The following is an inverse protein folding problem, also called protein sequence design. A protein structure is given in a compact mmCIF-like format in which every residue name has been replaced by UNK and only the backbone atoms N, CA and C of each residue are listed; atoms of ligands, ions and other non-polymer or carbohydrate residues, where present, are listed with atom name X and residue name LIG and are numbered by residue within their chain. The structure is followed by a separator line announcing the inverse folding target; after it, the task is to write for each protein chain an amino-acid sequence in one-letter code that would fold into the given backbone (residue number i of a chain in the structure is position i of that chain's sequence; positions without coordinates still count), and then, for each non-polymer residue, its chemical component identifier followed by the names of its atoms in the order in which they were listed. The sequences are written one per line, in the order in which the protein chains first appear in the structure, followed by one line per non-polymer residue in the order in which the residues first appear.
data_IF_913366163522
#
_entry.id   IF_913366163522
#
_cell.length_a   1.000
_cell.length_b   1.000
_cell.length_c   1.000
_cell.angle_alpha   90.00
_cell.angle_beta   90.00
_cell.angle_gamma   90.00
#
_symmetry.space_group_name_H-M   'P 1'
#
loop_
_entity.id
_entity.type
_entity.pdbx_description
1 polymer ?
#
# COMPACT_ATOMS: atom_id res chain seq x y z
N UNK A 1 9.09 3.01 -2.02
CA UNK A 1 9.56 1.80 -2.34
C UNK A 1 11.16 1.37 -1.56
N UNK A 2 12.27 2.04 -1.56
CA UNK A 2 13.39 1.70 -0.81
C UNK A 2 13.04 1.83 0.40
N UNK A 3 12.30 3.08 0.81
CA UNK A 3 11.95 3.62 2.52
C UNK A 3 11.37 2.58 3.08
N UNK A 4 10.52 2.01 1.87
CA UNK A 4 9.35 0.52 2.66
C UNK A 4 10.12 -0.56 3.01
N UNK A 5 11.13 -0.79 1.89
CA UNK A 5 11.70 -1.80 1.99
C UNK A 5 13.03 -2.06 3.66
N UNK A 6 13.53 -0.69 3.09
CA UNK A 6 14.33 -0.97 4.39
C UNK A 6 13.86 -0.54 5.84
N UNK A 7 12.32 0.12 6.32
CA UNK A 7 11.31 -0.27 7.30
C UNK A 7 11.26 -1.90 7.26
N UNK A 8 11.25 -2.26 6.35
CA UNK A 8 10.96 -4.23 6.88
C UNK A 8 12.05 -4.61 7.62
N UNK A 9 13.15 -4.33 6.72
CA UNK A 9 14.41 -4.78 7.18
C UNK A 9 14.97 -4.46 8.80
N UNK A 10 14.39 -3.36 8.96
CA UNK A 10 14.88 -2.70 10.68
C UNK A 10 13.94 -2.50 11.55
N UNK A 11 12.28 -2.42 11.47
CA UNK A 11 11.95 -1.88 12.42
C UNK A 11 11.66 -2.88 13.47
N UNK A 12 11.32 -2.64 14.63
CA UNK A 12 10.92 -4.27 15.66
C UNK A 12 9.99 -3.67 16.50
N UNK A 13 9.40 -2.44 15.99
CA UNK A 13 7.99 -2.55 16.38
C UNK A 13 7.34 -2.10 14.80
N UNK A 14 6.31 -1.86 14.88
CA UNK A 14 4.56 -2.04 14.17
C UNK A 14 5.02 0.03 13.48
N UNK A 15 5.13 -0.17 12.26
CA UNK A 15 5.66 0.94 11.79
C UNK A 15 4.20 1.34 10.59
N UNK A 16 3.48 2.79 10.51
CA UNK A 16 3.03 3.01 9.81
C UNK A 16 3.68 4.45 9.16
N UNK A 17 3.61 4.22 8.03
CA UNK A 17 3.71 5.22 7.33
C UNK A 17 3.25 5.77 6.00
N UNK A 18 3.01 7.30 6.02
CA UNK A 18 2.21 7.71 5.09
C UNK A 18 2.81 8.83 4.28
N UNK A 19 2.73 8.87 2.75
CA UNK A 19 3.47 9.65 2.03
C UNK A 19 2.91 9.95 0.31
N UNK A 20 3.33 11.02 0.02
CA UNK A 20 2.97 11.42 -1.13
C UNK A 20 3.92 11.20 -1.88
N UNK A 21 3.14 11.74 -3.36
CA UNK A 21 3.86 11.27 -4.75
C UNK A 21 4.38 12.81 -5.41
N UNK A 22 5.80 13.00 -5.76
CA UNK A 22 5.74 13.99 -6.14
C UNK A 22 5.65 14.07 -8.22
N UNK A 23 4.93 14.50 -8.29
CA UNK A 23 4.64 14.26 -10.10
C UNK A 23 3.59 12.91 -10.35
N UNK A 24 3.75 12.61 -11.77
CA UNK A 24 2.47 11.42 -12.26
C UNK A 24 3.38 10.00 -12.05
N UNK A 25 2.75 9.41 -11.09
CA UNK A 25 3.42 7.86 -10.49
C UNK A 25 2.51 6.93 -11.34
N UNK A 26 2.81 5.92 -11.62
CA UNK A 26 2.38 4.60 -11.56
C UNK A 26 2.93 3.42 -10.87
N UNK A 27 2.44 2.53 -10.29
CA UNK A 27 2.87 1.86 -9.59
C UNK A 27 2.33 0.18 -10.16
N UNK A 28 3.35 -0.89 -10.62
CA UNK A 28 2.78 -2.11 -10.74
C UNK A 28 3.26 -2.92 -9.60
N UNK A 29 2.38 -3.86 -9.51
CA UNK A 29 2.87 -4.81 -8.26
C UNK A 29 4.21 -5.73 -8.76
N UNK A 30 4.76 -6.81 -7.79
CA UNK A 30 5.70 -7.64 -8.06
C UNK A 30 6.15 -8.24 -9.08
N UNK A 31 4.82 -8.91 -9.55
CA UNK A 31 4.41 -9.81 -10.79
C UNK A 31 3.76 -9.47 -11.94
N UNK A 32 3.42 -7.86 -12.13
CA UNK A 32 2.85 -7.17 -12.91
C UNK A 32 3.60 -7.52 -13.80
N UNK A 33 2.46 -7.43 -15.14
CA UNK A 33 2.97 -6.91 -16.34
C UNK A 33 3.29 -5.41 -16.87
N UNK A 34 4.48 -5.28 -17.02
CA UNK A 34 5.02 -4.08 -17.72
C UNK A 34 3.98 -3.51 -18.57
N UNK A 35 4.14 -3.93 -20.04
CA UNK A 35 3.47 -3.81 -20.73
C UNK A 35 1.90 -3.77 -20.77
N UNK A 36 1.26 -4.21 -20.24
CA UNK A 36 -0.06 -4.23 -19.90
C UNK A 36 -0.41 -2.70 -18.66
N UNK A 37 0.46 -2.94 -17.84
CA UNK A 37 0.35 -1.52 -17.23
C UNK A 37 0.77 0.06 -17.78
N UNK A 38 1.34 0.11 -18.59
CA UNK A 38 1.65 0.52 -19.54
C UNK A 38 0.35 1.36 -20.60
N UNK A 39 -0.35 0.35 -21.01
CA UNK A 39 -1.51 0.89 -21.84
C UNK A 39 -2.41 1.19 -20.70
N UNK A 40 -2.32 1.07 -19.42
CA UNK A 40 -3.64 1.30 -18.87
C UNK A 40 -3.44 3.29 -18.22
N UNK A 41 -2.51 3.19 -17.73
CA UNK A 41 -2.04 4.20 -17.46
C UNK A 41 -0.74 4.67 -18.35
N UNK A 42 -1.11 6.23 -19.11
CA UNK A 42 -0.39 6.61 -20.36
C UNK A 42 0.56 7.98 -19.13
N UNK A 43 1.46 8.17 -19.82
CA UNK A 43 2.23 9.94 -19.01
C UNK A 43 2.38 9.43 -17.42
N UNK A 44 2.81 8.59 -17.49
CA UNK A 44 3.69 7.88 -15.50
C UNK A 44 4.75 8.05 -15.76
N UNK A 45 5.89 8.43 -14.79
CA UNK A 45 6.83 7.85 -14.46
C UNK A 45 6.55 6.38 -13.69
N UNK A 46 6.82 5.05 -14.04
CA UNK A 46 6.79 3.88 -13.24
C UNK A 46 7.46 3.22 -12.37
N UNK A 47 7.53 2.68 -11.72
CA UNK A 47 8.42 2.10 -10.25
C UNK A 47 7.10 0.39 -9.99
N UNK A 48 8.09 -0.59 -10.04
CA UNK A 48 8.02 -1.69 -9.57
C UNK A 48 7.73 -1.90 -7.98
N UNK A 49 6.44 -2.17 -7.50
CA UNK A 49 6.55 -2.61 -6.09
C UNK A 49 7.40 -3.85 -5.49
N UNK A 50 7.32 -3.63 -4.34
CA UNK A 50 8.08 -5.23 -3.48
C UNK A 50 7.61 -6.02 -3.28
N UNK A 51 5.72 -5.66 -3.17
CA UNK A 51 4.52 -6.21 -2.78
C UNK A 51 3.86 -6.72 -3.98
N UNK A 52 3.11 -7.93 -4.07
CA UNK A 52 2.41 -8.58 -5.14
C UNK A 52 0.85 -6.98 -5.61
N UNK A 53 0.15 -7.22 -5.91
CA UNK A 53 -1.38 -6.61 -6.33
C UNK A 53 -0.83 -6.19 -7.88
N UNK A 54 -2.04 -5.58 -8.10
CA UNK A 54 -2.13 -4.68 -9.93
C UNK A 54 -1.60 -3.76 -10.35
N UNK A 55 -1.71 -2.51 -10.97
CA UNK A 55 -1.88 -1.67 -10.98
C UNK A 55 -2.41 -0.60 -10.31
N UNK A 56 -1.82 0.42 -9.94
CA UNK A 56 -2.40 1.91 -9.18
C UNK A 56 -1.92 2.84 -9.91
N UNK A 57 -3.05 4.08 -9.83
CA UNK A 57 -2.22 5.38 -10.42
C UNK A 57 -2.17 6.06 -9.38
N UNK A 58 -1.43 6.59 -9.15
CA UNK A 58 -0.92 8.02 -7.55
C UNK A 58 -1.04 9.21 -7.78
N UNK A 59 -1.67 9.85 -9.13
CA UNK A 59 -1.58 11.05 -9.52
C UNK A 59 -3.04 11.51 -8.55
N UNK A 60 -3.75 10.43 -7.93
CA UNK A 60 -4.77 11.02 -7.09
C UNK A 60 -5.35 10.00 -6.22
N UNK A 61 -4.43 9.94 -5.36
CA UNK A 61 -4.68 9.12 -4.00
C UNK A 61 -3.73 9.26 -2.52
N UNK A 62 -4.34 8.64 -1.21
CA UNK A 62 -3.56 8.86 -0.45
C UNK A 62 -3.05 7.43 -0.37
N UNK A 63 -1.32 7.81 0.05
CA UNK A 63 -0.44 6.28 -0.44
C UNK A 63 0.24 5.82 1.48
N UNK A 64 -0.31 4.60 1.89
CA UNK A 64 0.44 4.54 3.12
C UNK A 64 0.97 2.88 3.09
N UNK A 65 1.72 2.60 3.90
CA UNK A 65 2.75 1.10 4.11
C UNK A 65 2.75 1.46 5.56
N UNK A 66 2.27 -0.23 5.75
CA UNK A 66 2.55 -0.83 6.98
C UNK A 66 3.61 -2.03 7.23
N UNK A 67 4.32 -1.66 7.76
CA UNK A 67 5.21 -2.49 8.42
C UNK A 67 5.15 -3.32 9.71
N UNK A 68 4.99 -4.71 9.58
CA UNK A 68 4.51 -5.69 11.13
C UNK A 68 5.66 -6.37 11.65
N UNK A 69 6.43 -6.68 12.42
CA UNK A 69 7.90 -7.24 12.56
C UNK A 69 7.13 -8.54 12.54
N UNK A 70 8.08 -9.47 12.35
CA UNK A 70 7.86 -10.84 12.18
C UNK A 70 7.54 -11.62 13.59
N UNK A 71 8.04 -11.13 14.93
CA UNK A 71 7.69 -11.21 16.17
C UNK A 71 5.55 -10.70 16.52
N UNK A 72 5.37 -9.80 15.59
CA UNK A 72 3.81 -9.74 15.86
C UNK A 72 2.79 -10.41 14.51
N UNK A 73 1.97 -11.65 15.64
CA UNK A 73 0.63 -11.77 15.40
C UNK A 73 0.52 -11.91 14.40
N UNK A 74 -0.39 -10.81 13.76
CA UNK A 74 -1.05 -9.74 11.75
C UNK A 74 0.52 -10.51 11.46
N UNK A 75 1.41 -10.36 11.61
CA UNK A 75 2.71 -10.54 10.32
C UNK A 75 2.61 -12.33 9.96
N UNK A 76 2.10 -12.92 11.10
CA UNK A 76 2.46 -14.51 11.10
C UNK A 76 1.20 -14.97 10.80
N UNK A 77 0.11 -14.17 10.43
CA UNK A 77 -0.98 -14.54 10.41
C UNK A 77 -1.17 -15.24 8.83
N UNK A 78 -2.46 -15.89 8.10
CA UNK A 78 -2.57 -16.13 6.75
C UNK A 78 -2.82 -14.81 6.21
N UNK A 79 -2.25 -14.51 4.68
CA UNK A 79 -2.69 -13.08 4.21
C UNK A 79 -3.96 -12.67 3.87
N UNK A 80 -4.64 -13.47 3.78
CA UNK A 80 -6.53 -13.10 3.81
C UNK A 80 -6.44 -12.32 5.29
N UNK A 81 -6.22 -13.34 6.49
CA UNK A 81 -6.39 -12.42 7.75
C UNK A 81 -5.19 -11.48 8.04
N UNK A 82 -4.40 -11.11 7.88
CA UNK A 82 -3.67 -9.78 7.91
C UNK A 82 -4.22 -8.63 7.15
N UNK A 83 -4.83 -8.86 5.78
CA UNK A 83 -5.15 -8.17 4.93
C UNK A 83 -6.91 -7.32 5.91
N UNK A 84 -7.21 -8.43 6.20
CA UNK A 84 -8.40 -8.54 6.40
C UNK A 84 -8.73 -7.21 7.69
N UNK A 85 -7.59 -7.87 8.72
CA UNK A 85 -7.61 -7.00 10.20
C UNK A 85 -7.18 -5.43 9.66
N UNK A 86 -5.79 -5.20 8.79
CA UNK A 86 -5.77 -3.87 8.36
C UNK A 86 -6.58 -3.23 8.09
N UNK A 87 -7.11 -3.46 6.66
CA UNK A 87 -8.55 -2.62 6.01
C UNK A 87 -9.38 -2.73 7.12
N UNK A 88 -9.98 -3.72 7.81
CA UNK A 88 -10.80 -3.34 9.21
C UNK A 88 -10.32 -1.99 9.82
N UNK A 89 -9.04 -1.75 10.25
CA UNK A 89 -8.72 -0.62 10.67
C UNK A 89 -8.82 0.29 9.82
N UNK A 90 -8.56 0.39 8.41
CA UNK A 90 -8.82 1.46 7.57
C UNK A 90 -10.40 1.86 7.66
N UNK A 91 -11.47 0.90 7.61
CA UNK A 91 -12.75 1.05 7.29
C UNK A 91 -13.29 2.34 8.77
N UNK A 92 -12.49 2.20 9.64
CA UNK A 92 -12.39 3.24 10.87
C UNK A 92 -11.48 4.66 10.71
N UNK A 93 -10.50 4.68 9.77
CA UNK A 93 -9.90 6.02 9.13
C UNK A 93 -10.49 6.74 8.15
N UNK A 94 -11.58 5.79 7.91
CA UNK A 94 -12.10 6.70 6.51
C UNK A 94 -13.58 7.02 6.90
N UNK A 95 -13.80 8.19 6.22
CA UNK A 95 -14.98 8.64 6.17
C UNK A 95 -16.01 8.44 6.04
N UNK A 96 -16.86 8.53 7.17
CA UNK A 96 -18.39 7.53 7.35
C UNK A 96 -19.15 7.80 6.25
N UNK A 97 -19.66 8.93 5.46
CA UNK A 97 -20.47 9.82 4.48
C UNK A 97 -20.18 8.89 3.15
N UNK A 98 -18.76 7.86 3.13
CA UNK A 98 -18.83 7.07 2.18
C UNK A 98 -19.14 5.75 1.80
N UNK A 99 -20.05 5.29 3.62
CA UNK A 99 -20.47 4.02 4.17
C UNK A 99 -19.45 2.75 3.27
N UNK A 100 -18.58 3.12 3.79
CA UNK A 100 -17.20 2.07 3.66
C UNK A 100 -17.51 0.95 4.45
N UNK A 101 -16.96 -0.30 3.21
CA UNK A 101 -17.93 -1.72 4.09
C UNK A 101 -16.16 -2.65 3.25
N UNK A 102 -16.14 -3.79 3.89
CA UNK A 102 -15.26 -4.96 3.19
C UNK A 102 -15.84 -5.41 1.96
N UNK A 103 -15.54 -5.45 0.77
CA UNK A 103 -15.60 -6.67 -0.14
C UNK A 103 -15.84 -8.01 0.49
N UNK A 104 -16.58 -8.99 0.03
CA UNK A 104 -16.38 -9.81 -0.05
C UNK A 104 -15.61 -10.74 -1.31
N UNK A 105 -15.38 -10.08 -2.52
CA UNK A 105 -14.52 -10.13 -3.80
C UNK A 105 -15.46 -10.91 -4.63
N UNK A 106 -16.93 -11.07 -4.54
CA UNK A 106 -18.05 -11.62 -5.33
C UNK A 106 -17.82 -10.69 -6.93
N UNK A 107 -17.32 -8.86 -6.55
CA UNK A 107 -17.38 -8.27 -7.94
C UNK A 107 -16.04 -8.35 -8.97
N UNK A 108 -15.33 -9.28 -8.68
CA UNK A 108 -13.89 -9.78 -9.22
C UNK A 108 -14.02 -10.16 -10.79
N UNK A 109 -14.13 -8.93 -12.31
CA UNK A 109 -14.48 -9.25 -12.81
C UNK A 109 -12.75 -9.19 -13.82
N UNK A 110 -12.38 -9.45 -14.84
CA UNK A 110 -11.02 -9.88 -15.24
C UNK A 110 -10.51 -8.54 -15.76
N UNK A 111 -10.09 -7.56 -15.11
CA UNK A 111 -9.05 -6.05 -15.34
C UNK A 111 -8.18 -6.13 -14.49
N UNK A 112 -7.22 -5.62 -14.73
CA UNK A 112 -5.98 -5.58 -14.44
C UNK A 112 -5.77 -4.50 -13.29
N UNK A 113 -6.93 -3.27 -13.17
CA UNK A 113 -6.62 -2.32 -12.91
C UNK A 113 -7.11 -2.38 -11.08
N UNK A 114 -6.32 -2.61 -10.07
CA UNK A 114 -6.38 -2.46 -8.86
C UNK A 114 -7.84 -1.96 -8.23
N UNK A 115 -8.37 -0.45 -8.54
CA UNK A 115 -8.91 -0.06 -8.21
C UNK A 115 -10.49 -0.66 -9.15
N UNK A 116 -10.39 -1.65 -10.45
CA UNK A 116 -11.81 -1.52 -10.76
C UNK A 116 -11.96 -2.94 -10.35
N UNK A 117 -10.95 -3.94 -9.93
CA UNK A 117 -11.72 -5.47 -9.70
C UNK A 117 -11.58 -5.33 -7.69
N UNK A 118 -12.34 -4.81 -7.08
CA UNK A 118 -12.77 -5.02 -5.48
C UNK A 118 -11.55 -6.89 -5.37
N UNK A 119 -10.92 -7.18 -4.42
CA UNK A 119 -10.86 -8.36 -4.41
C UNK A 119 -11.30 -8.73 -2.95
N UNK A 120 -11.52 -9.74 -2.26
CA UNK A 120 -11.82 -9.67 -0.94
C UNK A 120 -11.32 -9.09 -0.04
N UNK A 121 -11.91 -8.54 0.62
CA UNK A 121 -11.32 -7.52 2.08
C UNK A 121 -10.53 -6.30 1.54
N UNK A 122 -10.77 -5.73 0.55
CA UNK A 122 -10.49 -4.45 -0.42
C UNK A 122 -11.84 -3.79 0.40
N UNK A 123 -11.36 -2.21 0.33
CA UNK A 123 -12.35 -1.71 1.14
C UNK A 123 -13.08 -1.24 0.12
N UNK A 124 -14.75 -0.96 0.00
CA UNK A 124 -15.46 -0.52 -1.09
C UNK A 124 -16.42 0.51 -0.48
N UNK A 125 -16.90 1.48 -1.21
CA UNK A 125 -18.46 2.22 -1.37
C UNK A 125 -19.23 0.66 -0.87
N UNK A 126 -20.49 1.44 -0.82
CA UNK A 126 -22.05 1.12 -0.45
C UNK A 126 -22.55 0.28 -2.18
N UNK A 127 -22.16 0.77 -3.23
CA UNK A 127 -22.55 0.06 -4.37
C UNK A 127 -21.25 -0.49 -5.31
N UNK A 128 -20.36 -0.90 -4.31
CA UNK A 128 -19.57 -1.87 -4.82
C UNK A 128 -18.29 -1.54 -5.65
N UNK A 129 -17.90 0.39 -5.52
CA UNK A 129 -17.01 1.05 -6.09
C UNK A 129 -15.54 0.77 -5.08
N UNK A 130 -14.28 -0.09 -5.57
CA UNK A 130 -13.23 0.56 -4.88
C UNK A 130 -12.50 1.65 -4.03
N UNK A 131 -12.74 1.67 -3.01
CA UNK A 131 -12.16 2.67 -1.67
C UNK A 131 -10.74 2.51 -1.82
N UNK A 132 -10.53 1.61 -1.68
CA UNK A 132 -8.61 1.24 -1.03
C UNK A 132 -8.59 -0.15 -1.44
N UNK A 133 -7.61 -0.32 -1.81
CA UNK A 133 -6.77 -1.58 -1.28
C UNK A 133 -5.21 -2.09 -1.50
N UNK A 134 -4.75 -3.00 -1.27
CA UNK A 134 -3.03 -2.92 -1.13
C UNK A 134 -2.65 -4.00 -1.62
N UNK A 135 -1.21 -4.27 -1.79
CA UNK A 135 -0.44 -5.64 -2.32
C UNK A 135 0.29 -6.05 -0.50
N UNK A 136 0.48 -7.12 -0.65
CA UNK A 136 1.62 -7.67 0.86
C UNK A 136 2.54 -8.32 -0.09
N UNK A 137 3.53 -8.38 1.05
CA UNK A 137 5.11 -9.68 1.41
C UNK A 137 5.05 -9.50 2.03
N UNK A 138 5.38 -10.89 2.62
CA UNK A 138 5.88 -11.84 3.79
C UNK A 138 7.78 -12.27 3.48
N UNK A 139 8.07 -11.78 4.57
CA UNK A 139 9.39 -12.56 4.66
C UNK A 139 9.95 -13.06 5.98
N UNK A 140 11.30 -13.29 6.36
CA UNK A 140 12.01 -13.80 7.45
C UNK A 140 11.76 -12.23 8.83
N UNK A 141 11.78 -11.27 8.03
CA UNK A 141 11.67 -9.92 8.87
C UNK A 141 10.13 -9.67 9.17
N UNK A 142 9.18 -9.91 8.87
CA UNK A 142 8.08 -9.32 8.79
C UNK A 142 7.28 -9.15 7.86
N UNK A 143 6.06 -8.64 7.44
CA UNK A 143 5.06 -8.23 6.86
C UNK A 143 5.52 -6.54 6.48
N UNK A 144 4.92 -6.50 4.82
CA UNK A 144 5.47 -5.66 4.20
C UNK A 144 3.76 -5.61 3.55
N UNK A 145 2.81 -3.73 4.23
CA UNK A 145 1.64 -3.82 3.08
C UNK A 145 1.56 -2.59 2.87
N UNK A 146 1.49 -2.47 1.65
CA UNK A 146 1.35 -1.34 0.99
C UNK A 146 0.28 -1.26 0.44
N UNK A 147 -0.68 0.03 0.86
CA UNK A 147 -1.98 0.53 0.48
C UNK A 147 -2.15 1.67 -0.02
N UNK A 148 -3.06 1.97 -1.20
CA UNK A 148 -3.65 3.15 -1.24
C UNK A 148 -5.05 3.30 -1.41
N UNK A 149 -5.56 4.36 -0.69
CA UNK A 149 -7.19 4.80 -1.07
C UNK A 149 -6.99 6.05 -2.45
N UNK A 150 -8.55 5.70 -2.57
CA UNK A 150 -8.72 6.73 -3.91
C UNK A 150 -9.17 7.75 -3.36
N UNK A 151 -9.13 8.80 -4.27
CA UNK A 151 -9.09 10.13 -3.64
C UNK A 151 -7.84 11.13 -3.16
N UNK A 152 -7.67 12.40 -3.31
CA UNK A 152 -6.18 13.05 -3.10
C UNK A 152 -7.06 13.95 -1.33
N UNK A 153 -6.39 13.81 -0.84
CA UNK A 153 -6.56 14.70 0.52
C UNK A 153 -5.70 15.48 0.47
N UNK A 154 -6.14 16.44 1.27
CA UNK A 154 -5.50 17.95 1.93
C UNK A 154 -4.48 16.93 3.22
N UNK A 155 -3.60 18.02 3.61
CA UNK A 155 -2.77 17.47 4.87
C UNK A 155 -3.13 17.32 6.08
N UNK A 156 -3.95 17.71 6.06
CA UNK A 156 -4.78 17.91 7.85
C UNK A 156 -5.76 16.78 7.47
N UNK A 157 -6.39 15.99 6.30
CA UNK A 157 -7.32 15.21 6.29
C UNK A 157 -6.17 14.06 6.06
N UNK A 158 -5.11 14.30 5.93
CA UNK A 158 -3.81 12.90 5.87
C UNK A 158 -3.44 12.94 7.11
N UNK A 159 -3.30 13.84 7.95
CA UNK A 159 -3.02 13.37 9.31
C UNK A 159 -4.38 12.66 10.04
N UNK A 160 -5.37 12.99 10.22
CA UNK A 160 -6.82 13.18 11.24
C UNK A 160 -6.85 11.32 10.57
N UNK A 161 -6.49 10.72 9.17
CA UNK A 161 -6.79 9.54 8.67
C UNK A 161 -5.84 9.15 9.23
N UNK A 162 -4.35 9.15 9.29
CA UNK A 162 -3.29 8.36 9.81
C UNK A 162 -3.77 8.24 11.34
N UNK A 163 -4.07 9.65 12.25
CA UNK A 163 -3.80 9.27 13.47
C UNK A 163 -4.95 8.15 13.62
N UNK A 164 -6.29 8.00 13.20
CA UNK A 164 -7.71 6.86 12.99
C UNK A 164 -6.84 5.75 12.95
N UNK A 165 -6.31 5.43 11.91
CA UNK A 165 -5.36 4.12 11.66
C UNK A 165 -4.85 3.67 11.78
N UNK A 166 -3.52 4.55 12.79
CA UNK A 166 -2.75 3.87 14.06
C UNK A 166 -3.58 3.55 14.85
N UNK A 167 -5.18 4.38 15.61
CA UNK A 167 -5.67 4.08 16.60
C UNK A 167 -6.18 2.79 16.92
N UNK A 168 -6.73 2.66 15.57
CA UNK A 168 -7.62 1.51 15.09
C UNK A 168 -7.08 0.34 15.06
N UNK A 169 -5.53 0.23 14.88
CA UNK A 169 -4.49 -1.08 14.99
C UNK A 169 -3.75 -1.43 16.04
N UNK A 170 -3.47 -0.01 16.73
CA UNK A 170 -2.85 -0.05 17.97
C UNK A 170 -3.62 0.60 19.14
N UNK A 171 -3.15 0.07 20.76
CA UNK A 171 -3.85 0.56 21.66
C UNK A 171 -2.86 1.92 22.14
N UNK A 172 -1.58 1.73 21.90
CA UNK A 172 -0.74 3.03 22.26
C UNK A 172 0.20 2.84 20.75
N UNK A 173 0.38 3.99 20.28
CA UNK A 173 0.81 4.97 18.92
C UNK A 173 1.72 6.40 19.39
N UNK A 174 2.52 6.29 19.27
CA UNK A 174 2.93 7.64 19.17
C UNK A 174 3.72 8.20 17.50
N UNK A 175 4.05 9.72 17.15
CA UNK A 175 5.12 9.90 16.33
C UNK A 175 6.43 9.52 16.31
N UNK A 176 7.42 9.27 15.43
CA UNK A 176 9.01 9.24 15.29
C UNK A 176 9.03 9.24 13.84
N UNK A 177 10.47 10.04 14.02
CA UNK A 177 11.10 10.66 13.12
C UNK A 177 12.10 9.24 12.51
N UNK A 178 11.80 9.11 11.97
CA UNK A 178 12.38 7.46 11.12
C UNK A 178 12.89 7.72 9.81
N UNK A 179 14.60 8.57 9.85
CA UNK A 179 14.95 8.49 8.70
C UNK A 179 15.90 7.40 8.65
N UNK A 180 15.61 7.14 7.19
CA UNK A 180 16.54 6.37 6.41
C UNK A 180 17.93 6.70 6.37
N UNK A 181 19.15 5.95 6.07
CA UNK A 181 20.33 6.83 6.06
C UNK A 181 20.60 6.84 4.62
N UNK A 182 20.98 8.20 3.67
CA UNK A 182 20.84 8.18 2.58
C UNK A 182 21.67 6.89 1.89
N UNK A 183 22.80 6.69 2.38
CA UNK A 183 23.88 5.87 1.42
C UNK A 183 22.78 4.69 1.48
N UNK A 184 21.83 4.39 2.26
CA UNK A 184 21.33 2.69 2.17
C UNK A 184 19.75 2.87 1.11
N UNK A 185 19.29 4.00 1.30
CA UNK A 185 18.58 4.25 -0.14
C UNK A 185 19.27 4.17 -1.21
N UNK A 186 19.90 5.43 -1.41
CA UNK A 186 21.23 5.71 -2.62
C UNK A 186 21.38 3.78 -3.24
N UNK A 187 21.64 2.84 -2.29
CA UNK A 187 22.16 1.33 -2.61
C UNK A 187 21.08 -0.16 -2.90
N UNK A 188 19.52 1.25 -2.32
CA UNK A 188 18.73 -0.01 -2.70
C UNK A 188 17.85 0.87 -4.41
N UNK A 189 18.16 1.88 -4.16
CA UNK A 189 17.29 2.79 -5.38
C UNK A 189 18.70 2.10 -6.79
N UNK A 190 19.63 2.11 -6.30
CA UNK A 190 20.85 1.50 -7.46
C UNK A 190 20.58 0.01 -7.68
N UNK A 191 20.12 -0.80 -6.82
CA UNK A 191 20.37 -2.42 -6.70
C UNK A 191 19.01 -2.77 -7.30
N UNK A 192 17.70 -1.91 -7.17
CA UNK A 192 16.38 -2.33 -7.85
C UNK A 192 15.56 -1.40 -8.16
N UNK A 193 15.11 -0.45 -7.55
CA UNK A 193 14.45 0.53 -7.73
C UNK A 193 14.12 1.58 -9.15
N UNK A 194 15.69 1.96 -9.25
CA UNK A 194 16.25 3.40 -10.03
C UNK A 194 16.69 1.77 -11.40
N UNK A 195 16.48 0.55 -11.81
CA UNK A 195 16.29 -0.18 -12.43
C UNK A 195 15.28 -0.51 -13.74
N UNK A 196 15.75 0.11 -14.67
CA UNK A 196 14.73 -0.10 -15.84
C UNK A 196 13.96 -2.41 -15.98
N UNK A 197 15.44 -2.57 -15.78
CA UNK A 197 15.14 -4.45 -15.70
C UNK A 197 13.99 -4.98 -14.67
N UNK A 198 14.21 -3.82 -13.41
CA UNK A 198 13.58 -4.35 -12.55
C UNK A 198 12.19 -3.75 -12.70
N UNK A 199 11.99 -2.48 -12.94
CA UNK A 199 10.47 -1.63 -13.41
C UNK A 199 9.75 -2.60 -14.53
N UNK A 200 11.00 -2.76 -15.51
CA UNK A 200 9.94 -3.00 -17.09
C UNK A 200 9.95 -5.04 -16.90
N UNK A 201 10.46 -5.83 -15.92
CA UNK A 201 10.63 -6.88 -16.07
C UNK A 201 9.05 -7.36 -16.44
N UNK A 202 9.26 -8.92 -16.73
CA UNK A 202 7.59 -9.66 -16.81
C UNK A 202 7.43 -10.23 -15.34
#
# INVERSE_FOLDING_TARGET
MAVDEWLLETVVEPVLRVYRWSGEWGSLGCFGDFKQAEREIANVCWVRRYTGGGVVDHQNDWTYTFVIPSSEDVARSKGAESYRVIHQGLLLALNESLNPVLSDGSAAGGDSMCFRNPVCYDVVDSVGNKLAGAGQRRSKEGLLHQGSVAGSCDEIVSIDRSERLAAALAKEWGLEDLLPPPEVIASKVAARYGLDDWTRRR
#
